data_IF_554251782024
#
_entry.id   IF_554251782024
#
_cell.length_a   1.000
_cell.length_b   1.000
_cell.length_c   1.000
_cell.angle_alpha   90.00
_cell.angle_beta   90.00
_cell.angle_gamma   90.00
#
_symmetry.space_group_name_H-M   'P 1'
#
loop_
_entity.id
_entity.type
_entity.pdbx_description
1 polymer ?
#
# COMPACT_ATOMS: atom_id res chain seq x y z
N UNK A 1 -44.18 -14.74 8.79
CA UNK A 1 -43.19 -15.11 9.35
C UNK A 1 -42.13 -15.24 8.71
N UNK A 2 -40.37 -13.94 9.01
CA UNK A 2 -39.36 -14.04 8.37
C UNK A 2 -39.43 -14.33 6.88
N UNK A 3 -39.06 -13.27 6.64
CA UNK A 3 -37.57 -12.57 5.23
C UNK A 3 -37.54 -11.49 5.40
N UNK A 4 -37.18 -10.36 6.90
CA UNK A 4 -36.55 -9.48 7.20
C UNK A 4 -35.26 -9.74 7.65
N UNK A 5 -34.78 -10.94 7.17
CA UNK A 5 -32.95 -11.23 7.94
C UNK A 5 -32.15 -11.20 7.12
N UNK A 6 -32.74 -11.02 5.80
CA UNK A 6 -31.98 -11.65 4.69
C UNK A 6 -31.73 -10.14 3.83
N UNK A 7 -32.61 -9.44 4.07
CA UNK A 7 -32.60 -8.16 3.26
C UNK A 7 -30.93 -7.13 3.95
N UNK A 8 -31.21 -7.12 5.59
CA UNK A 8 -30.15 -6.56 6.34
C UNK A 8 -28.78 -7.30 6.03
N UNK A 9 -29.04 -8.51 6.18
CA UNK A 9 -27.45 -9.73 5.92
C UNK A 9 -27.07 -8.79 4.62
N UNK A 10 -27.60 -8.76 3.54
CA UNK A 10 -26.89 -8.19 2.31
C UNK A 10 -26.86 -7.19 1.80
N UNK A 11 -27.62 -5.85 2.42
CA UNK A 11 -27.11 -4.44 2.42
C UNK A 11 -25.96 -4.41 3.26
N UNK A 12 -25.66 -5.19 4.50
CA UNK A 12 -24.23 -4.95 5.39
C UNK A 12 -23.15 -5.67 4.41
N UNK A 13 -23.60 -6.76 3.69
CA UNK A 13 -22.41 -7.58 3.14
C UNK A 13 -22.17 -6.70 2.00
N UNK A 14 -23.00 -5.75 1.05
CA UNK A 14 -22.91 -4.54 -0.10
C UNK A 14 -21.97 -3.72 0.62
N UNK A 15 -22.52 -3.06 1.97
CA UNK A 15 -21.90 -1.55 2.78
C UNK A 15 -20.53 -2.18 2.75
N UNK A 16 -19.90 -3.53 3.40
CA UNK A 16 -18.34 -3.95 3.41
C UNK A 16 -17.73 -4.06 2.34
N UNK A 17 -18.50 -4.73 1.21
CA UNK A 17 -17.79 -4.83 -0.35
C UNK A 17 -17.53 -3.62 -1.26
N UNK A 18 -18.26 -2.00 -0.37
CA UNK A 18 -17.98 -1.18 -1.12
C UNK A 18 -17.48 -0.07 -0.14
N UNK A 19 -17.25 -0.42 0.96
CA UNK A 19 -15.94 0.55 2.08
C UNK A 19 -14.68 -0.19 1.45
N UNK A 20 -14.58 -1.86 1.85
CA UNK A 20 -13.40 -2.23 1.19
C UNK A 20 -13.09 -1.56 -0.47
N UNK A 21 -13.60 -2.00 -1.66
CA UNK A 21 -13.27 -1.49 -2.80
C UNK A 21 -12.76 0.35 -2.55
N UNK A 22 -13.71 0.78 -1.55
CA UNK A 22 -12.99 2.57 -1.94
C UNK A 22 -11.85 2.47 -1.22
N UNK A 23 -11.75 1.64 -0.17
CA UNK A 23 -10.24 1.91 1.09
C UNK A 23 -9.45 1.35 -0.56
N UNK A 24 -9.22 0.37 -1.40
CA UNK A 24 -8.74 -0.20 -2.27
C UNK A 24 -8.50 0.60 -3.38
N UNK A 25 -9.03 1.48 -3.75
CA UNK A 25 -9.73 2.94 -4.87
C UNK A 25 -8.49 3.56 -4.33
N UNK A 26 -8.87 4.01 -3.24
CA UNK A 26 -7.90 5.46 -2.62
C UNK A 26 -6.41 5.07 -2.55
N UNK A 27 -6.13 3.62 -1.64
CA UNK A 27 -4.92 2.98 -1.97
C UNK A 27 -4.26 3.04 -3.25
N UNK A 28 -5.05 2.47 -4.00
CA UNK A 28 -4.42 2.45 -5.55
C UNK A 28 -4.33 3.91 -6.57
N UNK A 29 -5.05 5.04 -5.96
CA UNK A 29 -5.27 6.28 -6.17
C UNK A 29 -3.82 7.08 -5.77
N UNK A 30 -3.76 6.74 -4.72
CA UNK A 30 -2.05 7.38 -3.92
C UNK A 30 -1.15 6.66 -4.15
N UNK A 31 -1.25 4.94 -4.37
CA UNK A 31 -0.20 4.31 -5.14
C UNK A 31 0.26 4.18 -6.93
N UNK A 32 -1.28 4.87 -7.13
CA UNK A 32 -0.76 4.46 -8.35
C UNK A 32 -0.53 5.86 -8.91
N UNK A 33 0.20 7.01 -8.18
CA UNK A 33 0.77 8.25 -8.75
C UNK A 33 2.08 7.99 -8.50
N UNK A 34 2.38 6.68 -7.95
CA UNK A 34 3.67 6.74 -7.68
C UNK A 34 4.24 5.58 -8.65
N UNK A 35 3.41 4.62 -9.35
CA UNK A 35 3.51 3.85 -10.40
C UNK A 35 3.21 3.95 -11.87
N UNK A 36 3.00 5.29 -12.60
CA UNK A 36 3.36 5.11 -13.27
C UNK A 36 5.04 5.44 -13.85
N UNK A 37 5.50 4.33 -14.80
CA UNK A 37 6.61 4.32 -15.17
C UNK A 37 7.05 3.03 -14.33
N UNK A 38 6.83 2.10 -15.52
CA UNK A 38 7.61 1.83 -16.35
C UNK A 38 9.40 0.86 -15.72
N UNK A 39 10.18 0.11 -16.30
CA UNK A 39 11.15 -0.96 -15.58
C UNK A 39 12.03 0.31 -16.08
N UNK A 40 12.25 1.46 -15.14
CA UNK A 40 13.54 1.73 -15.54
C UNK A 40 13.75 2.08 -13.62
N UNK A 41 15.26 1.95 -13.78
CA UNK A 41 15.79 2.51 -12.17
C UNK A 41 16.05 0.92 -11.54
N UNK A 42 16.64 0.66 -11.28
CA UNK A 42 16.94 -0.67 -10.32
C UNK A 42 17.07 0.10 -8.95
N UNK A 43 17.30 1.30 -8.78
CA UNK A 43 17.73 2.72 -7.77
C UNK A 43 16.42 2.75 -7.02
N UNK A 44 15.28 3.02 -7.97
CA UNK A 44 13.95 3.37 -7.21
C UNK A 44 13.29 2.11 -6.38
N UNK A 45 13.71 0.99 -7.01
CA UNK A 45 13.45 -0.72 -5.99
C UNK A 45 14.72 -0.50 -4.89
N UNK A 46 15.60 -0.13 -5.12
CA UNK A 46 16.06 -0.40 -3.90
C UNK A 46 16.01 0.22 -2.98
N UNK A 47 15.56 1.65 -2.81
CA UNK A 47 14.99 2.63 -2.02
C UNK A 47 13.80 2.22 -1.29
N UNK A 48 12.92 1.98 -2.57
CA UNK A 48 11.29 1.68 -1.99
C UNK A 48 11.56 0.28 -0.91
N UNK A 49 12.91 -0.89 -1.11
CA UNK A 49 12.96 -2.10 0.18
C UNK A 49 13.59 -1.62 1.18
N UNK A 50 14.78 -0.72 1.08
CA UNK A 50 15.06 0.27 2.11
C UNK A 50 14.44 0.92 3.24
N UNK A 51 13.21 1.61 2.35
CA UNK A 51 12.57 2.34 3.55
C UNK A 51 11.20 0.99 3.91
N UNK A 52 11.14 -0.06 3.11
CA UNK A 52 10.41 -1.12 4.13
C UNK A 52 10.92 -1.86 4.68
N UNK A 53 12.27 -2.03 4.88
CA UNK A 53 12.89 -2.50 6.34
C UNK A 53 13.13 -1.18 7.38
N UNK A 54 13.43 -0.43 7.28
CA UNK A 54 13.36 0.94 8.44
C UNK A 54 11.84 1.05 8.72
N UNK A 55 10.55 1.00 8.06
CA UNK A 55 9.24 0.96 8.35
C UNK A 55 9.18 -0.44 9.23
N UNK A 56 9.87 -1.37 8.68
CA UNK A 56 9.46 -2.30 9.57
C UNK A 56 10.54 -2.71 10.72
N UNK A 57 11.38 -1.85 11.06
CA UNK A 57 12.44 -1.63 12.41
C UNK A 57 13.36 -2.84 12.24
N UNK A 58 13.81 -3.44 11.05
CA UNK A 58 15.11 -4.15 10.48
C UNK A 58 16.16 -3.54 10.73
N UNK A 59 16.23 -2.29 10.50
CA UNK A 59 17.46 -1.65 10.31
C UNK A 59 17.12 -0.05 10.58
N UNK A 60 18.63 0.19 11.30
CA UNK A 60 18.34 1.83 12.11
C UNK A 60 18.22 2.65 11.25
N UNK A 61 18.05 4.07 11.41
CA UNK A 61 18.25 5.01 10.59
C UNK A 61 19.50 5.30 10.06
N UNK A 62 20.16 5.02 10.60
CA UNK A 62 22.02 5.32 10.62
C UNK A 62 22.45 4.75 9.32
N UNK A 63 22.17 2.94 9.35
CA UNK A 63 21.92 1.91 8.03
C UNK A 63 21.18 2.82 7.16
N UNK A 64 20.35 3.20 7.22
CA UNK A 64 19.55 3.99 6.25
C UNK A 64 19.71 4.74 5.45
N UNK A 65 20.22 5.55 6.02
CA UNK A 65 21.21 7.29 5.65
C UNK A 65 22.65 6.61 5.18
N UNK A 66 23.05 5.59 5.39
CA UNK A 66 24.23 5.01 4.51
C UNK A 66 24.03 5.07 3.32
N UNK A 67 23.45 3.64 3.29
CA UNK A 67 22.86 2.80 2.02
C UNK A 67 21.79 3.68 0.97
N UNK A 68 21.03 4.61 1.48
CA UNK A 68 20.35 5.56 0.78
C UNK A 68 21.71 6.90 -0.29
N UNK A 69 22.38 7.16 0.53
CA UNK A 69 23.81 7.52 -0.06
C UNK A 69 24.55 6.97 -1.06
N UNK A 70 24.98 5.90 -0.64
CA UNK A 70 25.46 5.20 -2.08
C UNK A 70 25.15 4.30 -2.76
N UNK A 71 23.16 4.75 -2.84
CA UNK A 71 22.63 4.51 -3.95
C UNK A 71 22.40 5.82 -4.57
N UNK A 72 22.54 6.89 -4.08
CA UNK A 72 22.35 8.35 -4.77
C UNK A 72 24.23 8.43 -5.29
N UNK A 73 25.08 8.02 -5.01
CA UNK A 73 26.23 8.37 -5.16
C UNK A 73 26.74 7.41 -7.06
#
# INVERSE_FOLDING_TARGET
>A
MMNWGWGGMIFQLLFWLVLIGAIIWVIKYITGQSRSIAPSSSRDSALDILKKRYAKGEIDREEFEQKKRDILE
#
